data_IF_482326473303
#
_entry.id   IF_482326473303
#
_cell.length_a   1.000
_cell.length_b   1.000
_cell.length_c   1.000
_cell.angle_alpha   90.00
_cell.angle_beta   90.00
_cell.angle_gamma   90.00
#
_symmetry.space_group_name_H-M   'P 1'
#
loop_
_entity.id
_entity.type
_entity.pdbx_description
1 polymer ?
#
# COMPACT_ATOMS: atom_id res chain seq x y z
N UNK A 1 6.05 1.23 19.57
CA UNK A 1 4.71 1.35 18.51
C UNK A 1 5.53 0.00 17.95
N UNK A 2 4.75 -0.83 17.38
CA UNK A 2 4.34 -2.39 16.70
C UNK A 2 4.83 -2.01 15.20
N UNK A 3 5.28 -2.99 14.41
CA UNK A 3 5.42 -2.68 13.20
C UNK A 3 4.46 -2.77 12.46
N UNK A 4 3.24 -3.72 12.83
CA UNK A 4 1.99 -3.42 12.17
C UNK A 4 1.16 -2.53 12.60
N UNK A 5 0.99 -1.65 13.38
CA UNK A 5 0.98 -0.29 13.59
C UNK A 5 0.86 0.64 12.70
N UNK A 6 2.30 0.77 12.22
CA UNK A 6 2.69 1.67 11.46
C UNK A 6 2.95 1.67 9.63
N UNK A 7 3.17 0.07 9.37
CA UNK A 7 2.04 -0.26 8.34
C UNK A 7 0.79 0.31 8.09
N UNK A 8 0.06 -0.02 9.07
CA UNK A 8 -1.41 0.06 9.05
C UNK A 8 -2.05 1.65 8.93
N UNK A 9 -0.83 2.71 9.41
CA UNK A 9 -1.14 3.89 9.69
C UNK A 9 -0.50 4.87 8.04
N UNK A 10 0.45 4.30 7.67
CA UNK A 10 1.75 4.81 7.09
C UNK A 10 1.58 4.20 5.64
N UNK A 11 1.23 2.54 5.73
CA UNK A 11 1.34 2.10 4.55
C UNK A 11 0.13 2.13 3.28
N UNK A 12 -0.91 3.02 3.57
CA UNK A 12 -1.48 3.82 2.07
C UNK A 12 -1.01 4.69 2.06
N UNK A 13 -0.39 5.78 2.40
CA UNK A 13 0.35 6.76 2.02
C UNK A 13 1.52 6.97 1.49
N UNK A 14 2.23 5.66 1.40
CA UNK A 14 2.78 5.19 0.89
C UNK A 14 2.93 4.19 -0.28
N UNK A 15 2.15 3.69 -0.56
CA UNK A 15 1.38 3.04 -1.57
C UNK A 15 1.12 4.02 -3.12
N UNK A 16 0.74 5.14 -2.08
CA UNK A 16 0.20 6.34 -3.00
C UNK A 16 1.34 6.76 -3.57
N UNK A 17 2.44 7.26 -3.10
CA UNK A 17 3.97 8.38 -2.94
C UNK A 17 4.60 7.14 -3.62
N UNK A 18 4.50 5.87 -3.24
CA UNK A 18 5.31 4.44 -4.07
C UNK A 18 5.04 4.13 -5.70
N UNK A 19 3.61 4.46 -5.49
CA UNK A 19 3.07 4.21 -7.13
C UNK A 19 3.49 4.78 -7.72
N UNK A 20 3.38 6.38 -7.60
CA UNK A 20 4.00 8.04 -8.24
C UNK A 20 5.35 7.43 -8.75
N UNK A 21 6.07 6.48 -8.12
CA UNK A 21 7.63 6.53 -8.67
C UNK A 21 7.82 5.32 -9.11
N UNK A 22 6.77 4.03 -9.41
CA UNK A 22 6.70 2.70 -9.83
C UNK A 22 5.58 2.08 -9.52
N UNK A 23 4.61 1.70 -10.37
CA UNK A 23 3.59 1.20 -9.98
C UNK A 23 3.05 0.17 -10.51
N UNK A 24 4.16 -0.61 -10.55
CA UNK A 24 4.16 -1.98 -10.69
C UNK A 24 4.01 -2.89 -9.17
N UNK A 25 5.82 -2.56 -8.50
CA UNK A 25 6.53 -3.03 -7.97
C UNK A 25 5.63 -2.48 -6.72
N UNK A 26 5.17 -1.49 -6.75
CA UNK A 26 4.50 -1.09 -5.35
C UNK A 26 3.16 -1.15 -5.42
N UNK A 27 2.45 -1.96 -6.33
CA UNK A 27 1.23 -2.67 -6.38
C UNK A 27 1.48 -3.80 -6.02
N UNK A 28 2.47 -4.30 -6.44
CA UNK A 28 2.72 -5.84 -5.66
C UNK A 28 2.90 -5.89 -4.14
N UNK A 29 3.67 -5.26 -3.67
CA UNK A 29 3.86 -5.10 -2.05
C UNK A 29 2.61 -4.89 -1.76
N UNK A 30 1.87 -4.02 -2.08
CA UNK A 30 0.36 -3.54 -1.73
C UNK A 30 -0.07 -4.48 -1.11
N UNK A 31 -0.46 -5.29 -2.46
CA UNK A 31 -0.98 -6.76 -2.56
C UNK A 31 -0.42 -7.81 -1.48
N UNK A 32 0.42 -8.12 -1.22
CA UNK A 32 1.31 -8.82 -0.15
C UNK A 32 1.04 -8.38 0.88
N UNK A 33 0.71 -7.24 1.76
CA UNK A 33 0.42 -6.50 2.56
C UNK A 33 -0.84 -6.41 3.37
N UNK A 34 -1.74 -6.38 2.13
CA UNK A 34 -3.25 -6.67 2.04
C UNK A 34 -3.45 -8.20 2.49
N UNK A 35 -2.74 -9.15 1.90
CA UNK A 35 -3.28 -10.51 2.38
C UNK A 35 -2.53 -10.98 3.67
N UNK A 36 -1.46 -10.23 3.92
CA UNK A 36 -1.02 -10.64 5.52
C UNK A 36 -1.91 -9.77 6.47
N UNK A 37 -2.79 -8.98 6.36
CA UNK A 37 -4.06 -8.55 6.97
C UNK A 37 -3.20 -7.13 7.63
N UNK A 38 -2.25 -6.70 6.83
CA UNK A 38 -1.79 -5.45 7.52
C UNK A 38 -2.37 -4.22 7.00
N UNK A 39 -3.41 -4.59 5.59
CA UNK A 39 -3.61 -3.33 4.97
C UNK A 39 -5.01 -3.37 4.35
N UNK A 40 -5.94 -3.34 4.39
CA UNK A 40 -7.32 -3.52 3.58
C UNK A 40 -7.20 -3.54 2.21
N UNK A 41 -7.47 -4.66 1.33
CA UNK A 41 -7.05 -4.59 0.11
C UNK A 41 -7.84 -3.68 -0.86
N UNK A 42 -9.11 -3.81 -0.61
CA UNK A 42 -9.77 -1.99 -1.42
C UNK A 42 -9.16 -0.87 -1.56
N UNK A 43 -8.35 -0.44 0.04
CA UNK A 43 -7.74 0.71 0.21
C UNK A 43 -6.13 0.60 -0.40
N UNK A 44 -6.11 -0.79 -0.55
CA UNK A 44 -4.67 -0.87 -1.36
C UNK A 44 -4.82 -0.30 -2.73
N UNK A 45 -5.85 -1.51 -3.36
CA UNK A 45 -6.35 -0.74 -4.97
C UNK A 45 -6.55 0.51 -4.66
N UNK A 46 -7.39 0.96 -4.10
CA UNK A 46 -7.72 2.86 -4.38
C UNK A 46 -6.16 3.49 -4.27
N UNK A 47 -5.27 3.58 -3.10
CA UNK A 47 -3.90 4.10 -2.52
C UNK A 47 -3.61 3.88 -3.79
N UNK A 48 -3.07 2.99 -4.79
CA UNK A 48 -2.11 2.47 -5.59
C UNK A 48 -3.29 3.15 -6.74
N UNK A 49 -4.18 3.22 -7.48
CA UNK A 49 -4.81 3.43 -8.26
C UNK A 49 -4.74 4.90 -8.29
N UNK A 50 -4.80 5.85 -7.17
CA UNK A 50 -4.66 7.35 -6.94
C UNK A 50 -2.81 7.76 -7.23
N UNK A 51 -1.75 7.27 -7.32
CA UNK A 51 -0.65 7.19 -7.10
C UNK A 51 -0.24 6.10 -8.79
N UNK A 52 -0.59 5.54 -9.17
CA UNK A 52 -0.25 5.20 -10.35
C UNK A 52 -0.53 5.53 -11.37
N UNK A 53 0.27 5.85 -12.42
CA UNK A 53 -0.17 6.29 -14.16
C UNK A 53 -0.39 4.96 -14.20
#
# INVERSE_FOLDING_TARGET
>A
MDLNTLISQYGYAALVIGSLAEGETVTLLGGVAAHQGLLKFPLVVLSVALGGK
#
